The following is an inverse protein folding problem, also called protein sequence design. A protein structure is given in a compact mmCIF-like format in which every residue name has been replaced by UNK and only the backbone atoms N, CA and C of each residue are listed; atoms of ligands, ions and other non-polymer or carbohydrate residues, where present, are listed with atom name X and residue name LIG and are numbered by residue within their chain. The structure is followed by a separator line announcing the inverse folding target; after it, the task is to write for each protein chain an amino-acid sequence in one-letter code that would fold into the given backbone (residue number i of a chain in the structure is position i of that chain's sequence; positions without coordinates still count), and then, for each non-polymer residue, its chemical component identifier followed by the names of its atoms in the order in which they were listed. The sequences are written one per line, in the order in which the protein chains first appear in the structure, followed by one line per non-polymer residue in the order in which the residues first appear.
data_IF_730601487316
#
_entry.id   IF_730601487316
#
_cell.length_a   1.000
_cell.length_b   1.000
_cell.length_c   1.000
_cell.angle_alpha   90.00
_cell.angle_beta   90.00
_cell.angle_gamma   90.00
#
_symmetry.space_group_name_H-M   'P 1'
#
loop_
_entity.id
_entity.type
_entity.pdbx_description
1 polymer ?
#
# COMPACT_ATOMS: atom_id res chain seq x y z
N UNK A 1 -11.13 -10.76 -68.99
CA UNK A 1 -9.65 -11.46 -67.99
C UNK A 1 -9.09 -10.13 -67.16
N UNK A 2 -8.99 -10.31 -66.48
CA UNK A 2 -8.11 -9.26 -65.56
C UNK A 2 -6.56 -9.91 -65.70
N UNK A 3 -6.30 -8.93 -66.22
CA UNK A 3 -4.78 -9.15 -66.26
C UNK A 3 -3.75 -9.16 -64.50
N UNK A 4 -3.02 -10.49 -64.18
CA UNK A 4 -2.72 -10.04 -63.17
C UNK A 4 -1.28 -10.22 -63.25
N UNK A 5 -0.21 -9.46 -62.18
CA UNK A 5 0.74 -9.38 -62.12
C UNK A 5 1.55 -10.20 -61.17
N UNK A 6 2.37 -10.98 -61.00
CA UNK A 6 2.99 -11.96 -60.36
C UNK A 6 4.30 -11.59 -59.19
N UNK A 7 3.91 -10.94 -57.90
CA UNK A 7 4.92 -10.49 -56.80
C UNK A 7 6.13 -11.65 -57.00
N UNK A 8 7.15 -11.33 -56.54
CA UNK A 8 8.32 -11.95 -56.27
C UNK A 8 9.06 -11.66 -55.37
N UNK A 9 9.77 -12.52 -55.18
CA UNK A 9 10.92 -12.04 -53.52
C UNK A 9 11.94 -11.57 -54.22
N UNK A 10 12.38 -10.57 -54.12
CA UNK A 10 13.95 -10.19 -54.81
C UNK A 10 14.73 -10.62 -54.52
N UNK A 11 15.07 -11.48 -53.34
CA UNK A 11 16.37 -12.56 -53.17
C UNK A 11 16.17 -13.54 -53.61
N UNK A 12 14.91 -14.47 -53.17
CA UNK A 12 15.03 -16.25 -53.81
C UNK A 12 14.21 -16.19 -54.80
N UNK A 13 13.50 -15.37 -55.46
CA UNK A 13 12.30 -15.26 -56.52
C UNK A 13 11.71 -15.46 -56.32
N UNK A 14 11.09 -16.59 -55.15
CA UNK A 14 9.81 -17.34 -54.48
C UNK A 14 7.95 -16.64 -54.86
N UNK A 15 7.20 -16.98 -56.00
CA UNK A 15 5.81 -15.85 -55.71
C UNK A 15 5.40 -15.98 -54.47
N UNK A 16 5.28 -14.89 -54.07
CA UNK A 16 4.96 -14.40 -52.84
C UNK A 16 3.11 -13.93 -53.00
N UNK A 17 2.76 -13.12 -54.11
CA UNK A 17 1.79 -12.54 -54.07
C UNK A 17 0.71 -12.50 -55.44
N UNK A 18 -0.09 -12.39 -55.98
CA UNK A 18 -0.47 -12.14 -57.38
C UNK A 18 -1.26 -10.65 -56.80
N UNK A 19 -1.32 -8.95 -57.72
CA UNK A 19 -2.00 -8.37 -57.63
C UNK A 19 -2.70 -7.82 -59.22
N UNK A 20 -3.58 -7.03 -59.16
CA UNK A 20 -3.78 -6.69 -60.59
C UNK A 20 -3.36 -5.90 -61.22
N UNK A 21 -3.17 -6.19 -62.32
CA UNK A 21 -2.02 -5.43 -63.18
C UNK A 21 -2.05 -3.34 -63.32
N UNK A 22 -3.11 -3.44 -62.91
CA UNK A 22 -3.68 -2.07 -62.73
C UNK A 22 -2.55 -1.22 -61.53
N UNK A 23 -2.14 -1.89 -61.03
CA UNK A 23 -0.88 -1.48 -60.26
C UNK A 23 0.68 -1.15 -60.09
N UNK A 24 1.00 -0.30 -60.58
CA UNK A 24 2.25 0.03 -60.50
C UNK A 24 2.89 -0.07 -59.41
N UNK A 25 3.56 -1.11 -58.54
CA UNK A 25 4.82 -0.50 -57.16
C UNK A 25 6.39 -1.12 -58.04
N UNK A 26 6.85 0.20 -57.66
CA UNK A 26 8.63 -0.25 -57.44
C UNK A 26 9.11 -0.54 -56.14
N UNK A 27 8.78 -1.77 -55.35
CA UNK A 27 9.52 -2.25 -54.28
C UNK A 27 10.18 -3.12 -53.95
N UNK A 28 11.10 -3.15 -53.18
CA UNK A 28 11.92 -4.82 -53.23
C UNK A 28 11.10 -4.92 -52.09
N UNK A 29 10.50 -6.64 -52.04
CA UNK A 29 9.72 -7.62 -51.46
C UNK A 29 10.70 -8.74 -51.57
N UNK A 30 10.79 -8.47 -50.42
CA UNK A 30 11.59 -9.77 -49.72
C UNK A 30 10.51 -10.78 -48.53
N UNK A 31 10.90 -12.28 -49.34
CA UNK A 31 9.90 -13.15 -48.40
C UNK A 31 10.46 -12.93 -46.71
N UNK A 32 9.30 -13.44 -46.36
CA UNK A 32 9.76 -14.00 -44.54
C UNK A 32 10.92 -15.27 -44.30
N UNK A 33 11.35 -15.90 -45.12
CA UNK A 33 12.04 -16.88 -44.82
C UNK A 33 13.64 -16.35 -45.67
N UNK A 34 13.42 -15.04 -46.53
CA UNK A 34 14.85 -14.44 -46.61
C UNK A 34 15.17 -12.93 -46.02
N UNK A 35 14.13 -12.32 -45.36
CA UNK A 35 14.02 -11.33 -44.31
C UNK A 35 15.01 -11.52 -42.85
N UNK A 36 15.75 -11.03 -42.65
CA UNK A 36 16.17 -11.04 -41.00
C UNK A 36 15.77 -11.01 -39.82
N UNK A 37 15.53 -12.48 -39.46
CA UNK A 37 14.53 -13.04 -38.26
C UNK A 37 14.99 -11.22 -37.26
N UNK A 38 14.31 -11.03 -36.76
CA UNK A 38 14.68 -9.76 -35.94
C UNK A 38 15.88 -10.45 -34.59
N UNK A 39 16.70 -10.19 -34.55
CA UNK A 39 17.70 -10.60 -33.41
C UNK A 39 16.59 -10.08 -32.25
N UNK A 40 16.55 -11.66 -31.58
CA UNK A 40 16.04 -11.95 -29.93
C UNK A 40 16.92 -10.83 -29.01
N UNK A 41 15.96 -9.25 -28.86
CA UNK A 41 16.55 -8.61 -27.81
C UNK A 41 16.72 -9.43 -26.86
N UNK A 42 17.75 -9.27 -26.68
CA UNK A 42 18.04 -9.67 -25.17
C UNK A 42 17.78 -8.63 -23.93
N UNK A 43 16.62 -9.26 -23.04
CA UNK A 43 16.42 -9.08 -21.88
C UNK A 43 17.15 -8.20 -21.23
N UNK A 44 17.76 -7.08 -21.20
CA UNK A 44 18.28 -6.52 -20.02
C UNK A 44 17.82 -6.14 -18.95
N UNK A 45 18.22 -7.17 -17.56
CA UNK A 45 17.49 -7.26 -16.51
C UNK A 45 17.66 -5.56 -16.22
N UNK A 46 17.23 -4.48 -16.48
CA UNK A 46 16.85 -3.11 -15.48
C UNK A 46 16.00 -3.70 -14.13
N UNK A 47 17.22 -4.15 -13.50
CA UNK A 47 16.65 -3.96 -11.96
C UNK A 47 16.48 -2.76 -11.61
N UNK A 48 14.84 -2.81 -12.04
CA UNK A 48 14.41 -1.50 -10.82
C UNK A 48 14.76 -1.57 -9.56
N UNK A 49 15.87 -0.53 -9.67
CA UNK A 49 16.25 -0.46 -7.87
C UNK A 49 15.03 0.71 -7.21
N UNK A 50 13.95 -0.11 -6.96
CA UNK A 50 12.95 1.30 -6.10
C UNK A 50 13.99 1.48 -5.27
N UNK A 51 14.28 2.87 -5.47
CA UNK A 51 14.40 3.95 -4.29
C UNK A 51 13.82 3.70 -3.31
N UNK A 52 13.87 3.80 -2.25
CA UNK A 52 13.08 4.04 -1.01
C UNK A 52 12.35 5.41 -1.21
N UNK A 53 12.75 6.30 -1.89
CA UNK A 53 11.44 6.86 -2.71
C UNK A 53 10.10 7.33 -3.00
N UNK A 54 10.71 6.01 -3.73
CA UNK A 54 9.55 5.43 -5.19
C UNK A 54 8.31 4.68 -4.24
N UNK A 55 8.83 4.07 -3.54
CA UNK A 55 8.01 3.26 -2.39
C UNK A 55 7.25 4.34 -1.45
N UNK A 56 8.11 5.63 -1.20
CA UNK A 56 7.18 6.36 0.07
C UNK A 56 6.09 7.66 -0.97
N UNK A 57 6.62 7.52 -2.13
CA UNK A 57 5.70 8.08 -3.47
C UNK A 57 4.34 7.82 -3.58
N UNK A 58 4.17 6.26 -3.09
CA UNK A 58 2.65 6.03 -2.88
C UNK A 58 2.24 5.94 -2.00
N UNK A 59 2.20 6.64 -1.19
CA UNK A 59 1.66 7.07 0.54
C UNK A 59 0.81 8.21 0.04
N UNK A 60 -0.21 8.39 -0.21
CA UNK A 60 -1.65 9.37 -0.24
C UNK A 60 -1.46 10.07 1.38
N UNK A 61 -0.43 10.72 1.57
CA UNK A 61 -0.53 11.27 3.06
C UNK A 61 -1.55 12.61 2.61
N UNK A 62 -2.17 13.54 3.66
CA UNK A 62 -2.55 14.56 3.60
C UNK A 62 -3.44 14.71 4.82
N UNK A 63 -3.80 15.92 4.37
CA UNK A 63 -5.22 16.16 5.28
C UNK A 63 -6.67 15.48 4.89
N UNK A 64 -7.78 15.69 5.43
CA UNK A 64 -8.63 15.09 5.05
C UNK A 64 -9.54 15.70 5.72
N UNK A 65 -10.35 16.68 5.22
CA UNK A 65 -11.75 17.71 5.70
C UNK A 65 -12.90 17.04 6.17
N UNK A 66 -13.18 15.40 5.80
CA UNK A 66 -14.02 14.61 6.22
C UNK A 66 -13.86 14.39 7.95
N UNK A 67 -13.07 14.17 7.77
CA UNK A 67 -12.54 13.82 9.46
C UNK A 67 -11.91 14.60 10.49
N UNK A 68 -11.22 15.79 10.00
CA UNK A 68 -10.31 16.88 10.77
C UNK A 68 -10.71 17.93 9.61
N UNK A 69 -10.05 19.27 9.93
CA UNK A 69 -9.91 19.89 9.40
C UNK A 69 -8.60 20.40 9.57
N UNK A 70 -7.55 19.92 10.67
CA UNK A 70 -5.79 20.33 10.48
C UNK A 70 -5.18 19.04 10.30
N UNK A 71 -5.98 18.02 10.62
CA UNK A 71 -4.92 16.86 11.12
C UNK A 71 -4.08 16.03 9.72
N UNK A 72 -2.95 15.80 9.75
CA UNK A 72 -2.14 15.48 8.69
C UNK A 72 -1.78 13.88 8.71
N UNK A 73 -3.03 13.19 8.08
CA UNK A 73 -3.02 11.53 7.77
C UNK A 73 -1.64 11.35 7.10
N UNK A 74 -0.70 10.26 7.35
CA UNK A 74 0.53 9.65 6.72
C UNK A 74 -0.03 8.89 5.81
N UNK A 75 -0.86 7.96 5.93
CA UNK A 75 -1.95 6.72 5.35
C UNK A 75 -2.98 6.79 5.16
N UNK A 76 -3.41 6.38 4.58
CA UNK A 76 -5.14 6.11 4.21
C UNK A 76 -5.53 5.22 5.35
N UNK A 77 -4.79 4.26 5.85
CA UNK A 77 -5.03 3.67 6.66
C UNK A 77 -5.55 4.00 8.02
N UNK A 78 -4.85 5.36 8.63
CA UNK A 78 -4.63 5.80 10.08
C UNK A 78 -6.16 7.02 9.47
N UNK A 79 -6.26 7.35 8.00
CA UNK A 79 -7.72 8.18 7.75
C UNK A 79 -8.54 7.66 7.55
N UNK A 80 -8.59 6.28 7.17
CA UNK A 80 -9.65 5.26 7.59
C UNK A 80 -10.19 5.22 8.92
N UNK A 81 -8.89 4.65 9.89
CA UNK A 81 -9.14 4.48 11.30
C UNK A 81 -9.87 5.68 12.10
N UNK A 82 -9.26 6.70 11.60
CA UNK A 82 -9.85 7.96 12.10
C UNK A 82 -11.56 7.92 11.63
N UNK A 83 -12.00 7.67 10.71
CA UNK A 83 -13.15 7.95 9.83
C UNK A 83 -13.82 6.65 10.99
N UNK A 84 -13.59 5.60 11.26
CA UNK A 84 -14.28 4.77 12.13
C UNK A 84 -14.05 5.04 13.65
N UNK A 85 -13.52 5.68 14.27
CA UNK A 85 -13.46 6.69 15.38
C UNK A 85 -14.82 7.58 15.07
N UNK A 86 -14.85 8.56 14.11
CA UNK A 86 -16.10 9.47 13.88
C UNK A 86 -17.31 8.63 13.67
N UNK A 87 -17.83 7.48 12.94
CA UNK A 87 -18.77 6.76 12.79
C UNK A 87 -19.23 6.13 14.34
N UNK A 88 -17.99 5.50 15.17
CA UNK A 88 -18.32 5.19 16.17
C UNK A 88 -18.62 6.31 17.33
N UNK A 89 -18.84 7.65 16.88
CA UNK A 89 -18.64 8.77 17.91
C UNK A 89 -17.73 8.44 19.18
N UNK A 90 -16.53 7.93 18.76
CA UNK A 90 -15.52 7.89 19.90
C UNK A 90 -14.44 9.16 20.03
N UNK A 91 -14.17 9.57 21.49
CA UNK A 91 -13.37 10.81 21.51
C UNK A 91 -11.92 10.62 21.22
N UNK A 92 -11.22 11.20 20.09
CA UNK A 92 -9.89 10.65 20.05
C UNK A 92 -9.40 11.64 19.95
N UNK A 93 -7.49 11.53 19.99
CA UNK A 93 -6.84 12.70 19.07
C UNK A 93 -5.73 12.20 18.46
N UNK A 94 -5.29 12.38 17.02
CA UNK A 94 -4.23 12.24 16.57
C UNK A 94 -2.72 12.31 17.20
N UNK A 95 -1.23 11.79 17.24
CA UNK A 95 -0.82 12.23 17.61
C UNK A 95 -0.74 12.82 18.98
N UNK A 96 -1.28 13.07 19.94
CA UNK A 96 -1.89 13.81 20.73
C UNK A 96 -0.91 13.12 22.32
N UNK A 97 -0.74 11.32 22.40
CA UNK A 97 0.59 11.80 23.24
C UNK A 97 1.77 11.20 23.23
N UNK A 98 3.24 12.19 23.40
CA UNK A 98 4.58 11.53 23.32
C UNK A 98 4.81 10.97 24.59
N UNK A 99 5.86 10.16 24.61
CA UNK A 99 6.44 9.23 24.58
C UNK A 99 8.24 9.34 24.69
N UNK A 100 8.36 9.99 25.77
CA UNK A 100 10.08 10.47 26.34
C UNK A 100 11.10 9.16 26.75
N UNK A 101 11.81 8.66 25.40
CA UNK A 101 12.92 7.37 25.84
C UNK A 101 14.00 8.11 27.03
N UNK A 102 14.11 8.45 28.08
CA UNK A 102 14.86 9.20 28.78
C UNK A 102 16.28 7.93 29.19
N UNK A 103 16.01 7.18 29.03
CA UNK A 103 17.43 6.28 28.89
C UNK A 103 18.39 5.77 27.40
N UNK A 104 18.50 6.64 26.77
CA UNK A 104 18.58 6.27 25.60
C UNK A 104 19.61 7.15 24.87
N UNK A 105 21.01 7.16 24.87
CA UNK A 105 21.86 8.24 23.96
C UNK A 105 21.27 7.90 22.30
N UNK A 106 20.44 7.14 22.47
CA UNK A 106 20.48 7.25 20.33
C UNK A 106 19.24 7.45 20.44
N UNK A 107 19.19 7.31 18.95
CA UNK A 107 17.27 7.72 18.23
C UNK A 107 16.56 6.19 17.96
N UNK A 108 15.91 5.93 17.82
CA UNK A 108 14.20 7.40 18.93
C UNK A 108 14.70 7.13 19.83
N UNK A 109 14.83 8.79 20.30
CA UNK A 109 14.44 9.27 22.18
C UNK A 109 13.21 9.99 22.07
N UNK A 110 12.00 9.60 20.87
CA UNK A 110 10.59 9.91 21.35
C UNK A 110 9.47 8.88 20.48
N UNK A 111 8.98 9.12 21.19
CA UNK A 111 7.65 8.06 20.12
C UNK A 111 6.37 8.78 20.18
N UNK A 112 5.50 8.98 19.10
CA UNK A 112 4.34 9.73 19.18
C UNK A 112 3.59 8.02 18.92
N UNK A 113 2.06 7.87 19.53
CA UNK A 113 1.04 7.17 19.09
C UNK A 113 0.37 7.56 17.75
N UNK A 114 0.25 6.89 17.34
CA UNK A 114 -0.94 7.27 16.09
C UNK A 114 -2.64 8.02 16.79
N UNK A 115 -3.02 7.55 17.52
CA UNK A 115 -4.01 7.85 18.33
C UNK A 115 -4.20 7.33 19.40
N UNK A 116 -4.64 8.65 20.06
CA UNK A 116 -5.33 7.89 21.41
C UNK A 116 -6.63 8.32 21.44
N UNK A 117 -7.60 7.24 22.67
CA UNK A 117 -9.31 7.15 22.52
C UNK A 117 -9.38 7.44 23.85
N UNK A 118 -9.68 8.36 24.28
CA UNK A 118 -10.24 9.01 25.35
C UNK A 118 -11.75 8.41 26.38
N UNK A 119 -12.75 8.17 25.20
CA UNK A 119 -13.98 7.67 25.30
C UNK A 119 -14.28 7.05 24.33
N UNK A 120 -14.89 5.67 24.22
CA UNK A 120 -15.36 4.81 23.18
C UNK A 120 -17.16 4.66 23.73
N UNK A 121 -17.81 4.93 22.49
CA UNK A 121 -19.23 4.93 23.01
C UNK A 121 -19.51 3.43 22.86
N UNK A 122 -19.85 2.60 23.94
CA UNK A 122 -20.18 1.19 23.85
C UNK A 122 -21.41 0.74 22.91
N UNK A 123 -22.59 1.27 22.97
CA UNK A 123 -23.64 1.48 22.49
C UNK A 123 -24.10 1.52 20.91
N UNK A 124 -23.22 2.14 20.30
CA UNK A 124 -23.01 2.31 18.38
C UNK A 124 -22.19 1.36 18.09
N UNK A 125 -21.36 0.63 19.01
CA UNK A 125 -20.63 -0.11 18.99
C UNK A 125 -21.16 -1.57 18.47
N UNK A 126 -22.81 -2.04 19.46
CA UNK A 126 -22.86 -2.83 20.02
C UNK A 126 -23.47 -3.87 18.60
N UNK A 127 -22.97 -3.35 17.85
CA UNK A 127 -24.00 -3.77 16.73
C UNK A 127 -22.87 -4.60 15.85
N UNK A 128 -21.45 -4.18 16.11
CA UNK A 128 -20.17 -4.53 14.98
C UNK A 128 -19.66 -5.99 15.98
N UNK A 129 -18.61 -6.78 15.31
CA UNK A 129 -18.23 -7.37 15.76
C UNK A 129 -16.68 -7.30 16.64
N UNK A 130 -16.27 -6.15 15.94
CA UNK A 130 -15.31 -5.70 16.45
C UNK A 130 -15.49 -4.17 17.42
N UNK A 131 -15.10 -4.24 18.40
CA UNK A 131 -15.27 -3.15 19.54
C UNK A 131 -13.52 -2.15 19.85
N UNK A 132 -13.87 -1.54 19.65
CA UNK A 132 -12.77 -0.12 19.85
C UNK A 132 -13.56 0.25 21.54
N UNK A 133 -12.13 0.24 22.11
CA UNK A 133 -12.27 0.81 23.85
C UNK A 133 -11.18 1.90 23.91
N UNK A 134 -11.64 2.61 25.03
CA UNK A 134 -10.02 3.25 25.47
C UNK A 134 -8.68 2.61 25.66
N UNK A 135 -8.10 3.34 24.44
CA UNK A 135 -6.82 2.91 24.34
C UNK A 135 -5.79 3.60 23.57
N UNK A 136 -4.78 3.26 23.56
CA UNK A 136 -3.85 3.77 22.50
C UNK A 136 -3.93 3.09 21.29
N UNK A 137 -4.12 3.38 20.36
CA UNK A 137 -3.51 2.86 19.00
C UNK A 137 -2.74 3.33 18.04
N UNK A 138 -2.29 1.71 17.17
CA UNK A 138 -1.25 2.57 16.21
C UNK A 138 -1.32 1.42 15.33
N UNK A 139 -1.25 2.38 14.53
CA UNK A 139 -1.51 1.59 13.18
C UNK A 139 -0.22 1.50 12.36
N UNK A 140 -0.23 0.13 11.38
CA UNK A 140 1.16 -0.49 11.08
C UNK A 140 0.86 -1.00 9.78
N UNK A 141 1.28 -1.15 8.40
CA UNK A 141 0.97 -1.70 7.39
C UNK A 141 2.57 -2.57 7.51
N UNK A 142 3.47 -2.18 7.89
CA UNK A 142 4.47 -2.56 7.94
C UNK A 142 5.91 -2.63 9.10
N UNK A 143 5.83 -3.45 9.87
CA UNK A 143 6.32 -3.79 10.66
C UNK A 143 8.31 -4.75 10.69
N UNK A 144 8.36 -2.99 10.28
CA UNK A 144 10.39 -3.07 10.09
C UNK A 144 10.90 -3.06 11.45
N UNK A 145 12.33 -3.52 10.89
CA UNK A 145 13.21 -2.92 12.65
C UNK A 145 13.03 -2.39 13.59
N UNK A 146 13.06 -0.69 12.73
CA UNK A 146 13.04 0.45 13.50
C UNK A 146 11.87 0.27 14.41
N UNK A 147 10.87 -0.42 13.87
CA UNK A 147 9.18 0.14 14.88
C UNK A 147 9.51 -1.07 15.68
N UNK A 148 9.93 -2.42 15.63
CA UNK A 148 9.87 -3.21 16.42
C UNK A 148 10.87 -2.84 18.03
N UNK A 149 12.14 -1.76 17.79
CA UNK A 149 12.79 -1.41 18.47
C UNK A 149 12.42 -0.56 18.97
N UNK A 150 11.52 0.67 18.79
CA UNK A 150 10.55 1.97 18.95
C UNK A 150 9.95 1.07 19.73
N UNK A 151 9.12 -0.18 19.56
CA UNK A 151 7.77 -0.48 20.99
C UNK A 151 8.58 -1.50 21.55
N UNK A 152 9.67 -1.65 21.25
CA UNK A 152 10.18 -2.65 22.68
C UNK A 152 10.68 -1.57 23.49
N UNK A 153 11.11 -0.49 23.29
CA UNK A 153 11.93 0.81 24.14
C UNK A 153 10.46 1.03 24.65
N UNK A 154 9.26 1.70 24.13
CA UNK A 154 8.03 1.89 24.58
C UNK A 154 7.51 1.16 26.07
N UNK A 155 7.49 -0.47 25.43
CA UNK A 155 7.25 -0.99 26.54
C UNK A 155 8.07 -1.16 27.44
N UNK A 156 9.07 -0.61 27.40
CA UNK A 156 10.13 -0.55 28.70
C UNK A 156 10.04 0.23 29.48
N UNK A 157 9.78 1.47 28.70
CA UNK A 157 9.55 2.84 29.54
C UNK A 157 8.83 3.00 30.15
N UNK A 158 7.26 2.40 29.42
CA UNK A 158 5.56 2.51 29.30
C UNK A 158 5.40 1.70 29.86
N UNK A 159 5.27 0.34 30.44
CA UNK A 159 4.89 -0.52 30.43
C UNK A 159 2.85 -0.56 30.78
N UNK A 160 2.33 0.46 31.45
CA UNK A 160 1.23 0.78 31.91
C UNK A 160 0.54 1.03 30.30
N UNK A 161 0.94 2.01 30.07
CA UNK A 161 0.43 2.66 28.83
C UNK A 161 0.93 1.17 27.11
N UNK A 162 1.79 0.73 27.18
CA UNK A 162 1.68 -0.22 26.33
C UNK A 162 0.99 -1.34 26.65
N UNK A 163 0.68 -1.63 27.75
CA UNK A 163 -0.26 -2.69 28.32
C UNK A 163 -1.80 -2.06 27.75
N UNK A 164 -2.01 -0.79 27.59
CA UNK A 164 -3.38 -0.49 27.10
C UNK A 164 -3.39 -0.05 25.99
N UNK A 165 -2.43 -0.23 25.17
CA UNK A 165 -2.11 -0.22 23.31
C UNK A 165 -2.53 -1.29 22.99
N UNK A 166 -3.36 -1.09 21.44
CA UNK A 166 -4.09 -2.05 20.47
C UNK A 166 -3.62 -2.01 19.48
N UNK A 167 -2.68 -2.45 18.56
CA UNK A 167 -2.41 -2.33 17.45
C UNK A 167 -2.61 -2.79 16.15
N UNK A 168 -3.27 -1.61 15.06
CA UNK A 168 -3.74 -2.13 14.06
C UNK A 168 -2.97 -2.61 12.90
N UNK A 169 -3.05 -3.87 13.04
CA UNK A 169 -1.68 -4.44 12.17
C UNK A 169 -2.45 -5.21 10.58
N UNK A 170 -1.45 -5.23 9.35
CA UNK A 170 -1.87 -5.92 8.50
C UNK A 170 -1.89 -7.85 9.21
N UNK A 171 -2.17 -8.37 8.20
CA UNK A 171 -1.79 -10.28 8.56
C UNK A 171 -0.84 -10.47 8.31
N UNK A 172 0.10 -10.06 8.49
CA UNK A 172 2.05 -10.36 8.64
C UNK A 172 2.24 -11.46 9.46
N UNK A 173 3.09 -12.27 9.44
CA UNK A 173 3.54 -13.00 10.03
C UNK A 173 4.41 -12.45 11.22
N UNK A 174 5.35 -11.85 10.50
CA UNK A 174 6.19 -11.33 11.17
C UNK A 174 6.13 -10.45 12.60
N UNK A 175 4.45 -9.14 11.84
CA UNK A 175 3.69 -8.50 12.60
C UNK A 175 3.10 -8.82 13.80
N UNK A 176 2.78 -10.05 13.61
CA UNK A 176 1.60 -10.82 14.77
C UNK A 176 2.38 -11.46 15.50
N UNK A 177 3.93 -12.31 15.32
CA UNK A 177 4.50 -12.48 15.88
C UNK A 177 5.44 -11.94 17.00
N UNK A 178 5.70 -10.66 16.56
CA UNK A 178 6.22 -9.85 17.04
C UNK A 178 5.40 -9.14 18.25
N UNK A 179 3.88 -9.06 17.47
CA UNK A 179 2.96 -8.52 18.70
C UNK A 179 3.15 -9.41 20.16
N UNK A 180 2.40 -10.83 19.58
CA UNK A 180 2.62 -12.11 20.33
C UNK A 180 3.30 -12.34 21.46
N UNK A 181 4.69 -12.30 20.98
CA UNK A 181 6.03 -12.12 21.97
C UNK A 181 6.25 -10.86 22.76
N UNK A 182 5.94 -9.99 22.41
CA UNK A 182 5.61 -8.76 23.51
C UNK A 182 4.23 -8.62 23.91
N UNK A 183 3.72 -9.40 24.22
CA UNK A 183 2.47 -9.00 24.30
C UNK A 183 1.27 -8.11 24.33
N UNK A 184 1.36 -7.76 23.06
CA UNK A 184 0.85 -6.25 22.66
C UNK A 184 -0.52 -6.85 22.18
N UNK A 185 -1.81 -6.06 22.52
CA UNK A 185 -3.34 -6.64 22.24
C UNK A 185 -2.78 -5.66 20.81
N UNK A 186 -3.57 -6.57 19.33
CA UNK A 186 -4.03 -6.46 18.31
C UNK A 186 -5.06 -6.97 17.64
N UNK A 187 -5.35 -5.97 16.59
CA UNK A 187 -6.53 -6.35 15.93
C UNK A 187 -5.95 -6.39 14.23
N UNK A 188 -6.55 -6.86 13.30
CA UNK A 188 -6.32 -6.78 11.93
C UNK A 188 -6.77 -5.98 11.09
N UNK A 189 -6.29 -4.65 10.93
CA UNK A 189 -6.65 -3.55 9.52
C UNK A 189 -7.80 -4.41 8.88
N UNK A 190 -7.40 -5.68 7.74
CA UNK A 190 -8.72 -5.72 7.37
C UNK A 190 -10.05 -6.35 7.70
N UNK A 191 -9.92 -6.80 8.79
CA UNK A 191 -11.32 -6.98 9.85
C UNK A 191 -12.07 -5.46 9.73
N UNK A 192 -11.25 -5.09 10.25
CA UNK A 192 -11.85 -3.42 10.29
C UNK A 192 -12.30 -2.78 9.08
N UNK A 193 -11.46 -2.98 7.95
CA UNK A 193 -11.55 -2.68 6.30
C UNK A 193 -13.02 -3.29 6.31
N UNK A 194 -13.25 -4.41 6.12
CA UNK A 194 -14.64 -4.83 5.88
C UNK A 194 -15.89 -5.02 6.52
N UNK A 195 -15.53 -4.85 7.73
CA UNK A 195 -16.72 -4.12 8.39
C UNK A 195 -16.93 -2.65 8.64
N UNK A 196 -16.52 -1.79 8.07
CA UNK A 196 -16.77 -0.84 7.76
C UNK A 196 -16.90 -0.38 6.92
N UNK A 197 -15.77 -0.69 5.91
CA UNK A 197 -15.38 -0.13 4.53
C UNK A 197 -17.26 0.56 3.81
N UNK A 198 -18.35 -0.62 3.85
CA UNK A 198 -19.18 -0.26 3.49
C UNK A 198 -20.10 0.50 4.21
N UNK A 199 -19.64 1.20 5.31
CA UNK A 199 -20.45 1.98 6.04
C UNK A 199 -19.89 3.49 6.04
N UNK A 200 -18.72 3.84 5.39
CA UNK A 200 -18.04 4.31 5.21
C UNK A 200 -17.90 5.32 3.62
N UNK A 201 -18.72 6.38 3.65
CA UNK A 201 -18.86 6.79 1.76
C UNK A 201 -17.29 7.24 1.21
N UNK A 202 -15.93 7.87 2.19
CA UNK A 202 -15.28 8.18 1.67
C UNK A 202 -13.69 7.12 2.12
N UNK A 203 -13.78 5.87 2.06
CA UNK A 203 -13.30 4.74 2.62
C UNK A 203 -11.95 4.62 1.40
N UNK A 204 -10.69 5.18 2.10
CA UNK A 204 -9.31 4.97 0.92
C UNK A 204 -9.32 3.45 0.63
N UNK A 205 -8.61 2.98 -0.08
CA UNK A 205 -8.08 1.61 -1.01
C UNK A 205 -6.79 1.67 -0.42
N UNK A 206 -6.06 0.73 -0.36
CA UNK A 206 -4.61 0.47 -0.57
C UNK A 206 -3.63 1.27 -1.49
#
# INVERSE_FOLDING_TARGET
MVNQTSITCSKCKEKIAYIPGVYAMSCQIICVKCGDKPSRRKKTKQSNIATAASNYARVRGGIRKDIHPTYFFRSPWEANVARVFELIEATWEFEGTEFLFKDYNTSPYKYIMDFEVTKALKSKQKDYPIKFEKAYYEVKGWMDPKSRNKMRRYKKNYPQQAANTIMIINRDKLAVKFCEKSGFRYMFYHDVEKIFKPLIPNWEGR
#
